data_IF_427388842240
#
_entry.id   IF_427388842240
#
_cell.length_a   1.000
_cell.length_b   1.000
_cell.length_c   1.000
_cell.angle_alpha   90.00
_cell.angle_beta   90.00
_cell.angle_gamma   90.00
#
_symmetry.space_group_name_H-M   'P 1'
#
loop_
_entity.id
_entity.type
_entity.pdbx_description
1 polymer ?
#
# COMPACT_ATOMS: atom_id res chain seq x y z
N UNK A 1 -4.62 -17.53 -5.15
CA UNK A 1 -5.29 -16.19 -5.09
C UNK A 1 -6.65 -16.79 -4.42
N UNK A 2 -7.13 -15.65 -3.34
CA UNK A 2 -8.01 -15.99 -2.26
C UNK A 2 -8.53 -14.61 -2.51
N UNK A 3 -9.89 -14.82 -2.60
CA UNK A 3 -10.72 -13.03 -2.20
C UNK A 3 -11.55 -13.61 -0.88
N UNK A 4 -11.78 -12.82 0.28
CA UNK A 4 -12.31 -12.71 1.08
C UNK A 4 -12.99 -11.07 1.33
N UNK A 5 -14.31 -11.79 1.57
CA UNK A 5 -15.32 -10.04 1.88
C UNK A 5 -15.57 -10.36 3.27
N UNK A 6 -14.70 -9.20 3.56
CA UNK A 6 -15.31 -8.80 5.24
C UNK A 6 -16.04 -7.47 5.40
N UNK A 7 -16.61 -7.46 6.29
CA UNK A 7 -17.66 -6.62 6.71
C UNK A 7 -16.86 -5.52 7.37
N UNK A 8 -17.12 -4.00 7.53
CA UNK A 8 -16.79 -3.41 8.30
C UNK A 8 -16.66 -3.47 9.51
N UNK A 9 -16.34 -3.18 10.98
CA UNK A 9 -16.91 -3.11 12.07
C UNK A 9 -17.65 -1.53 11.96
N UNK A 10 -18.47 -1.55 13.55
CA UNK A 10 -19.27 -0.60 13.57
C UNK A 10 -18.21 0.96 14.04
N UNK A 11 -17.06 1.19 13.41
CA UNK A 11 -15.85 2.66 13.90
C UNK A 11 -15.20 1.89 12.28
N UNK A 12 -15.95 1.34 11.24
CA UNK A 12 -14.93 1.70 10.17
C UNK A 12 -13.72 0.79 9.59
N UNK A 13 -13.25 -0.17 10.80
CA UNK A 13 -11.89 -0.88 10.47
C UNK A 13 -12.28 -2.61 10.14
N UNK A 14 -11.45 -2.48 9.31
CA UNK A 14 -11.12 -3.87 8.85
C UNK A 14 -10.09 -4.81 9.68
N UNK A 15 -10.53 -5.79 10.30
CA UNK A 15 -9.99 -6.54 10.83
C UNK A 15 -9.18 -7.43 9.87
N UNK A 16 -7.79 -7.85 10.30
CA UNK A 16 -6.99 -8.44 9.71
C UNK A 16 -6.62 -9.60 10.47
N UNK A 17 -7.18 -10.63 10.33
CA UNK A 17 -6.85 -12.09 10.74
C UNK A 17 -5.80 -12.07 11.19
N UNK A 18 -5.27 -13.23 12.41
CA UNK A 18 -3.59 -13.66 13.11
C UNK A 18 -2.94 -14.32 12.51
N UNK A 19 -3.61 -15.04 11.04
CA UNK A 19 -3.04 -15.72 10.20
C UNK A 19 -2.47 -15.53 9.11
N UNK A 20 -2.85 -13.94 8.70
CA UNK A 20 -1.89 -13.07 7.71
C UNK A 20 -0.96 -12.42 8.49
N UNK A 21 -1.13 -11.74 9.67
CA UNK A 21 -0.40 -11.02 10.33
C UNK A 21 0.99 -11.62 10.81
N UNK A 22 0.61 -13.11 11.10
CA UNK A 22 2.01 -13.84 11.23
C UNK A 22 2.31 -14.14 9.91
N UNK A 23 2.12 -13.74 8.77
CA UNK A 23 2.78 -14.28 7.81
C UNK A 23 3.27 -12.63 6.92
N UNK A 24 2.63 -11.93 7.34
CA UNK A 24 3.10 -10.30 6.17
C UNK A 24 3.37 -9.36 7.64
N UNK A 25 3.00 -9.82 9.05
CA UNK A 25 3.15 -8.29 10.18
C UNK A 25 2.29 -7.70 10.30
N UNK A 26 2.60 -7.34 10.95
CA UNK A 26 1.30 -6.50 11.83
C UNK A 26 1.29 -4.35 11.56
N UNK A 27 2.01 -4.23 10.47
CA UNK A 27 1.68 -2.50 9.86
C UNK A 27 1.25 -3.22 8.52
N UNK A 28 1.22 -2.00 8.27
CA UNK A 28 0.24 -2.03 6.71
C UNK A 28 0.75 -0.76 5.83
N UNK A 29 0.59 -0.65 4.95
CA UNK A 29 0.88 0.73 3.47
C UNK A 29 -0.62 0.36 3.62
N UNK A 30 -1.48 1.69 3.29
CA UNK A 30 -3.05 2.05 3.07
C UNK A 30 -2.38 3.20 2.16
N UNK A 31 -3.28 2.38 0.76
CA UNK A 31 -2.82 3.45 -0.95
C UNK A 31 -4.59 3.60 -0.89
N UNK A 32 -4.86 5.23 -1.05
CA UNK A 32 -5.90 5.45 -0.91
C UNK A 32 -6.27 6.46 -2.93
N UNK A 33 -7.08 5.96 -3.85
CA UNK A 33 -6.94 6.42 -4.86
C UNK A 33 -8.80 6.68 -4.83
N UNK A 34 -8.95 7.18 -6.31
CA UNK A 34 -9.86 8.11 -6.05
C UNK A 34 -11.18 6.78 -6.05
N UNK A 35 -10.91 5.82 -6.95
CA UNK A 35 -12.21 4.72 -6.97
C UNK A 35 -12.20 3.27 -6.02
N UNK A 36 -10.46 3.23 -5.22
CA UNK A 36 -10.11 1.84 -4.68
C UNK A 36 -9.49 2.88 -3.26
N UNK A 37 -9.34 1.51 -2.77
CA UNK A 37 -8.30 1.50 -1.36
C UNK A 37 -7.32 0.14 -1.61
N UNK A 38 -6.50 -0.14 -1.42
CA UNK A 38 -5.06 -0.89 -1.13
C UNK A 38 -4.59 -1.02 -0.11
N UNK A 39 -4.43 -2.27 0.44
CA UNK A 39 -3.64 -2.45 1.70
C UNK A 39 -2.57 -3.24 1.54
N UNK A 40 -1.23 -3.00 1.77
CA UNK A 40 -0.14 -4.06 1.84
C UNK A 40 0.98 -4.21 2.76
N UNK A 41 0.96 -4.99 3.04
CA UNK A 41 1.87 -5.43 4.40
C UNK A 41 3.61 -4.18 4.32
N UNK A 42 3.66 -3.84 5.78
CA UNK A 42 5.07 -2.96 5.46
C UNK A 42 6.27 -4.27 5.43
N UNK A 43 6.06 -5.26 5.70
CA UNK A 43 7.84 -5.67 5.78
C UNK A 43 7.66 -6.37 4.34
N UNK A 44 8.04 -5.66 3.52
CA UNK A 44 8.23 -6.38 2.10
C UNK A 44 8.56 -5.12 1.31
N UNK A 45 9.70 -4.72 0.66
CA UNK A 45 10.52 -3.82 0.27
C UNK A 45 9.82 -2.60 -0.18
N UNK A 46 9.62 -1.87 0.28
CA UNK A 46 8.24 -0.59 -0.42
C UNK A 46 8.75 -0.33 -1.72
N UNK A 47 10.33 -0.51 -2.54
CA UNK A 47 10.46 -0.06 -3.92
C UNK A 47 10.29 -1.10 -4.82
N UNK A 48 9.42 -2.40 -4.34
CA UNK A 48 8.93 -3.14 -5.00
C UNK A 48 7.76 -3.39 -5.44
N UNK A 49 7.09 -2.36 -5.00
CA UNK A 49 5.84 -1.77 -5.14
C UNK A 49 5.54 -0.81 -6.06
N UNK A 50 6.97 0.54 -5.67
CA UNK A 50 6.80 1.35 -6.58
C UNK A 50 6.68 0.66 -8.45
N UNK A 51 8.25 -0.33 -8.53
CA UNK A 51 8.03 -0.89 -9.52
C UNK A 51 6.63 -1.72 -10.55
N UNK A 52 5.79 -1.99 -9.35
CA UNK A 52 4.56 -2.78 -9.90
C UNK A 52 3.15 -1.82 -10.66
N UNK A 53 3.45 -0.44 -9.68
CA UNK A 53 2.20 0.49 -10.32
C UNK A 53 2.91 1.00 -11.97
N UNK A 54 2.27 0.27 -12.81
CA UNK A 54 2.16 0.78 -14.39
C UNK A 54 0.73 1.87 -13.73
N UNK A 55 1.13 2.99 -13.58
CA UNK A 55 0.28 4.32 -13.88
C UNK A 55 1.09 5.84 -14.59
N UNK A 56 0.32 5.72 -15.40
CA UNK A 56 0.92 6.99 -16.08
C UNK A 56 1.72 8.36 -15.22
N UNK A 57 1.16 8.02 -14.21
CA UNK A 57 1.67 9.27 -13.52
C UNK A 57 3.08 9.05 -12.77
N UNK A 58 3.54 8.18 -12.78
CA UNK A 58 5.00 7.79 -12.62
C UNK A 58 6.02 8.76 -12.90
N UNK A 59 5.21 10.08 -13.84
CA UNK A 59 6.41 10.97 -14.74
C UNK A 59 6.51 11.91 -13.46
N UNK A 60 5.39 11.97 -12.48
CA UNK A 60 5.71 13.15 -11.04
C UNK A 60 6.42 12.37 -10.60
N UNK A 61 6.15 11.37 -10.11
CA UNK A 61 7.06 10.43 -8.97
C UNK A 61 8.90 10.81 -9.30
N UNK A 62 9.10 10.84 -10.58
CA UNK A 62 10.94 10.80 -11.20
C UNK A 62 11.05 12.37 -10.55
N UNK A 63 9.88 13.31 -11.24
CA UNK A 63 10.27 14.98 -11.18
C UNK A 63 10.89 15.08 -9.50
N UNK A 64 9.41 14.65 -8.90
CA UNK A 64 9.20 15.12 -7.00
C UNK A 64 10.65 13.72 -6.19
N UNK A 65 10.97 13.40 -6.89
CA UNK A 65 12.30 12.65 -6.17
C UNK A 65 13.62 13.34 -6.91
N UNK A 66 13.46 13.98 -7.61
CA UNK A 66 15.06 14.71 -8.20
C UNK A 66 15.03 16.16 -7.33
N UNK A 67 13.32 16.52 -7.08
CA UNK A 67 13.58 17.76 -6.15
C UNK A 67 13.52 17.24 -5.05
N UNK A 68 13.79 16.14 -4.53
CA UNK A 68 14.13 16.27 -3.10
C UNK A 68 15.55 15.64 -2.88
N UNK A 69 16.16 14.92 -3.72
CA UNK A 69 16.90 14.67 -3.62
C UNK A 69 18.54 15.68 -4.22
N UNK A 70 18.13 16.65 -5.06
CA UNK A 70 18.55 18.23 -5.55
C UNK A 70 18.68 18.98 -4.38
N UNK A 71 18.10 19.56 -3.26
CA UNK A 71 18.34 19.91 -2.24
C UNK A 71 18.98 19.42 -1.04
N UNK A 72 20.53 19.05 -1.26
CA UNK A 72 21.56 18.65 -0.52
C UNK A 72 22.43 19.60 -0.48
#
# INVERSE_FOLDING_TARGET
MSIEVKKLDRHGRIVIPKEWRERHGDEVVVVVYEDKVEILPRKGNVMRFADSIEVEELKDWEEMRRELYEVR
#
